data_IF_684848249873
#
_entry.id   IF_684848249873
#
_cell.length_a   1.000
_cell.length_b   1.000
_cell.length_c   1.000
_cell.angle_alpha   90.00
_cell.angle_beta   90.00
_cell.angle_gamma   90.00
#
_symmetry.space_group_name_H-M   'P 1'
#
loop_
_entity.id
_entity.type
_entity.pdbx_description
1 polymer ?
#
# COMPACT_ATOMS: atom_id res chain seq x y z
N UNK A 1 -8.40 2.49 -22.90
CA UNK A 1 -8.69 0.83 -22.08
C UNK A 1 -7.68 1.00 -21.40
N UNK A 2 -8.48 -0.24 -20.39
CA UNK A 2 -7.87 -0.03 -18.91
C UNK A 2 -6.98 -1.52 -18.62
N UNK A 3 -5.16 -0.69 -18.69
CA UNK A 3 -4.45 -1.84 -18.00
C UNK A 3 -3.94 -1.75 -17.17
N UNK A 4 -3.47 -2.87 -16.90
CA UNK A 4 -2.84 -3.16 -15.34
C UNK A 4 -1.35 -3.06 -15.70
N UNK A 5 -0.57 -2.41 -14.43
CA UNK A 5 0.68 -2.73 -14.59
C UNK A 5 1.30 -3.58 -13.04
N UNK A 6 1.69 -4.68 -13.22
CA UNK A 6 2.29 -5.63 -12.79
C UNK A 6 3.88 -4.97 -12.07
N UNK A 7 3.96 -4.46 -11.19
CA UNK A 7 5.32 -3.51 -10.40
C UNK A 7 5.83 -4.36 -9.63
N UNK A 8 6.87 -5.11 -9.15
CA UNK A 8 8.11 -5.10 -8.60
C UNK A 8 9.42 -4.08 -8.24
N UNK A 9 10.12 -3.98 -7.46
CA UNK A 9 10.84 -3.16 -7.19
C UNK A 9 11.64 -3.48 -6.63
N UNK A 10 13.14 -3.72 -6.44
CA UNK A 10 14.47 -3.80 -5.81
C UNK A 10 15.26 -2.89 -5.03
N UNK A 11 15.27 -2.53 -4.12
CA UNK A 11 15.97 -1.60 -3.29
C UNK A 11 16.95 -1.91 -2.33
N UNK A 12 17.80 -0.92 -2.07
CA UNK A 12 19.09 -0.79 -1.33
C UNK A 12 18.83 0.13 -0.22
N UNK A 13 19.57 -0.23 1.03
CA UNK A 13 19.66 0.60 2.42
C UNK A 13 20.73 0.94 2.84
N UNK A 14 20.66 1.56 4.02
CA UNK A 14 22.01 1.62 4.90
C UNK A 14 22.47 1.11 5.41
N UNK A 15 23.90 0.51 5.35
CA UNK A 15 24.34 -0.31 5.94
C UNK A 15 24.42 -0.21 7.25
N UNK A 16 23.94 0.75 8.22
CA UNK A 16 23.87 0.94 9.43
C UNK A 16 22.43 0.95 10.15
N UNK A 17 21.77 0.48 8.83
CA UNK A 17 20.42 0.77 8.96
C UNK A 17 19.57 1.78 9.39
N UNK A 18 18.64 1.96 10.47
CA UNK A 18 17.94 3.05 10.89
C UNK A 18 18.71 4.38 11.05
N UNK A 19 20.10 4.24 11.92
CA UNK A 19 20.86 5.38 11.82
C UNK A 19 21.36 6.24 10.88
N UNK A 20 21.84 5.08 9.70
CA UNK A 20 22.37 5.96 8.12
C UNK A 20 21.29 6.32 7.46
N UNK A 21 19.91 6.31 7.82
CA UNK A 21 19.17 6.48 6.45
C UNK A 21 19.17 7.90 6.06
N UNK A 22 19.14 8.30 5.06
CA UNK A 22 19.11 9.52 4.25
C UNK A 22 17.65 10.19 4.50
N UNK A 23 17.41 10.91 5.18
CA UNK A 23 16.51 11.99 5.06
C UNK A 23 15.70 11.90 3.74
N UNK A 24 14.49 11.10 3.20
CA UNK A 24 13.25 11.57 2.09
C UNK A 24 13.69 10.46 1.69
N UNK A 25 14.89 9.30 2.05
CA UNK A 25 15.15 8.63 0.98
C UNK A 25 15.72 6.84 1.72
N UNK A 26 14.98 6.40 2.89
CA UNK A 26 15.43 5.55 3.38
C UNK A 26 15.80 4.03 2.85
N UNK A 27 15.30 4.07 1.20
CA UNK A 27 15.56 3.03 0.62
C UNK A 27 15.52 3.23 -0.93
N UNK A 28 16.87 3.15 -1.48
CA UNK A 28 17.07 3.64 -3.02
C UNK A 28 16.86 2.33 -3.71
N UNK A 29 16.20 2.68 -4.45
CA UNK A 29 15.51 1.89 -5.54
C UNK A 29 17.01 1.30 -6.39
N UNK A 30 17.01 -0.21 -6.84
CA UNK A 30 18.21 -0.49 -7.84
C UNK A 30 18.05 -1.18 -8.66
N UNK A 31 16.47 -1.60 -9.12
CA UNK A 31 15.80 -2.31 -9.87
C UNK A 31 14.49 -2.13 -9.84
N UNK A 32 14.06 -2.31 -11.16
CA UNK A 32 12.87 -2.16 -11.69
C UNK A 32 12.34 -3.07 -12.30
N UNK A 33 10.83 -3.56 -12.30
CA UNK A 33 10.09 -4.95 -13.03
C UNK A 33 9.22 -4.54 -12.99
N UNK A 34 8.73 -4.62 -14.79
CA UNK A 34 7.11 -4.57 -14.64
C UNK A 34 6.35 -5.33 -15.79
N UNK A 35 5.54 -5.58 -16.02
CA UNK A 35 4.43 -5.88 -17.04
C UNK A 35 3.17 -5.23 -17.27
N UNK A 36 2.99 -4.91 -18.14
CA UNK A 36 1.77 -4.00 -18.64
C UNK A 36 0.91 -5.23 -19.36
N UNK A 37 -0.32 -4.95 -18.60
CA UNK A 37 -1.43 -6.26 -19.12
C UNK A 37 -2.50 -5.60 -19.78
N UNK A 38 -3.43 -6.12 -20.51
CA UNK A 38 -4.62 -5.71 -21.08
C UNK A 38 -5.56 -5.79 -20.41
N UNK A 39 -7.10 -5.49 -20.54
CA UNK A 39 -8.19 -5.49 -20.01
C UNK A 39 -8.57 -7.22 -19.25
N UNK A 40 -7.82 -8.21 -20.07
CA UNK A 40 -7.96 -9.87 -19.65
C UNK A 40 -7.23 -10.04 -19.42
N UNK A 41 -5.80 -8.98 -18.91
CA UNK A 41 -4.70 -10.11 -17.91
C UNK A 41 -3.55 -10.48 -19.04
N UNK A 42 -3.62 -10.08 -20.63
CA UNK A 42 -3.18 -10.84 -21.47
C UNK A 42 -1.79 -9.76 -21.51
N UNK A 43 -0.36 -9.93 -21.04
CA UNK A 43 0.92 -9.39 -21.49
C UNK A 43 1.21 -8.81 -22.79
N UNK A 44 1.35 -7.29 -22.98
CA UNK A 44 1.03 -6.24 -23.80
C UNK A 44 2.91 -6.07 -23.74
N UNK A 45 3.54 -5.50 -23.28
CA UNK A 45 5.19 -5.61 -23.11
C UNK A 45 5.85 -5.23 -21.47
N UNK A 46 6.62 -5.18 -21.17
CA UNK A 46 8.00 -5.53 -19.95
C UNK A 46 8.34 -4.49 -20.16
N UNK A 47 8.87 -4.08 -19.18
CA UNK A 47 9.96 -3.13 -18.76
C UNK A 47 10.87 -3.74 -17.00
N UNK A 48 12.11 -3.62 -17.53
CA UNK A 48 12.93 -3.87 -16.87
C UNK A 48 14.20 -2.82 -16.91
N UNK A 49 14.68 -2.29 -15.84
CA UNK A 49 16.18 -1.66 -15.58
C UNK A 49 16.81 -1.96 -14.33
N UNK A 50 18.10 -1.70 -14.22
CA UNK A 50 19.24 -1.70 -13.15
C UNK A 50 19.36 -0.30 -13.44
N UNK A 51 19.49 0.05 -11.41
CA UNK A 51 19.90 1.14 -11.42
C UNK A 51 21.08 1.15 -10.60
N UNK A 52 21.90 2.49 -10.91
CA UNK A 52 23.16 2.28 -10.54
C UNK A 52 23.17 3.31 -8.89
N UNK A 53 23.25 2.38 -7.77
CA UNK A 53 22.98 3.04 -6.37
C UNK A 53 23.99 4.07 -6.09
N UNK A 54 23.32 5.55 -5.94
CA UNK A 54 24.30 6.97 -6.15
C UNK A 54 24.62 7.23 -4.20
N UNK A 55 23.32 6.82 -3.54
CA UNK A 55 23.35 7.25 -2.24
C UNK A 55 23.83 5.95 -1.76
N UNK A 56 23.37 4.84 -1.38
CA UNK A 56 24.08 3.58 -0.50
C UNK A 56 25.30 2.54 -1.53
N UNK A 57 25.83 3.14 -1.60
CA UNK A 57 27.38 2.70 -2.48
C UNK A 57 27.69 1.34 -2.11
N UNK A 58 27.70 0.85 -1.15
CA UNK A 58 27.04 -0.70 -0.56
C UNK A 58 25.91 -1.41 -0.53
N UNK A 59 25.86 -2.64 -0.65
CA UNK A 59 24.80 -3.24 -0.37
C UNK A 59 24.60 -3.49 1.14
N UNK A 60 23.47 -3.50 1.76
CA UNK A 60 22.86 -4.07 3.01
C UNK A 60 23.38 -5.48 2.99
N UNK A 61 23.60 -5.67 3.89
CA UNK A 61 23.77 -7.93 3.87
C UNK A 61 22.46 -8.27 3.99
N UNK A 62 21.18 -8.02 3.93
CA UNK A 62 20.24 -8.30 3.90
C UNK A 62 19.67 -8.29 2.41
N UNK A 63 19.72 -7.29 1.97
CA UNK A 63 19.82 -7.27 0.41
C UNK A 63 20.80 -8.18 -0.63
N UNK A 64 21.88 -8.09 0.15
CA UNK A 64 23.01 -8.99 -0.76
C UNK A 64 22.56 -10.95 -0.23
N UNK A 65 21.91 -10.66 0.57
CA UNK A 65 21.25 -12.27 0.92
C UNK A 65 20.09 -12.94 -0.62
N UNK A 66 19.51 -11.60 -0.84
CA UNK A 66 18.12 -11.65 -1.02
C UNK A 66 18.12 -11.82 -3.38
N UNK A 67 18.92 -10.59 -3.44
CA UNK A 67 19.11 -10.30 -4.55
C UNK A 67 20.25 -10.81 -5.28
N UNK A 68 19.74 -11.56 -6.28
CA UNK A 68 20.99 -12.12 -7.31
C UNK A 68 21.87 -11.18 -8.55
N UNK A 69 22.19 -9.66 -7.68
CA UNK A 69 23.42 -8.59 -8.66
C UNK A 69 23.96 -8.65 -7.14
N UNK A 70 25.51 -8.14 -7.81
CA UNK A 70 26.06 -7.53 -6.73
C UNK A 70 26.40 -6.53 -6.96
N UNK A 71 27.00 -5.60 -6.31
CA UNK A 71 26.92 -4.14 -6.19
C UNK A 71 27.81 -3.84 -7.61
N UNK A 72 29.04 -4.80 -7.90
CA UNK A 72 29.76 -4.04 -9.09
C UNK A 72 29.55 -4.63 -9.96
N UNK A 73 28.05 -5.39 -10.28
CA UNK A 73 27.13 -5.35 -11.52
C UNK A 73 26.64 -4.57 -11.81
N UNK A 74 25.47 -3.46 -10.61
CA UNK A 74 24.74 -2.68 -10.21
C UNK A 74 25.55 -1.07 -11.07
N UNK A 75 26.65 -1.16 -10.24
CA UNK A 75 27.43 -0.04 -11.00
C UNK A 75 28.40 -0.08 -12.02
N UNK A 76 28.29 -1.46 -12.80
CA UNK A 76 28.44 -1.56 -14.44
C UNK A 76 27.53 -1.40 -15.15
N UNK A 77 26.54 -2.17 -15.21
CA UNK A 77 24.96 -1.75 -15.64
C UNK A 77 23.63 -1.12 -15.75
N UNK A 78 23.96 -1.02 -14.29
CA UNK A 78 23.28 0.46 -13.68
C UNK A 78 23.11 1.61 -14.22
N UNK A 79 22.11 2.05 -14.59
CA UNK A 79 21.57 3.46 -15.38
C UNK A 79 21.66 4.58 -13.88
N UNK A 80 21.43 5.77 -14.26
CA UNK A 80 20.99 6.79 -13.27
C UNK A 80 19.17 6.61 -12.89
N UNK A 81 18.75 7.33 -11.87
CA UNK A 81 17.48 6.98 -11.72
C UNK A 81 16.84 8.07 -12.15
N UNK A 82 17.10 9.23 -12.31
CA UNK A 82 16.37 10.29 -12.93
C UNK A 82 16.51 10.05 -14.19
N UNK A 83 16.99 9.21 -15.23
CA UNK A 83 16.66 9.08 -16.61
C UNK A 83 15.82 7.85 -16.23
N UNK A 84 15.83 7.10 -15.58
CA UNK A 84 15.19 5.49 -15.84
C UNK A 84 14.10 5.46 -15.54
N UNK A 85 14.09 6.52 -14.39
CA UNK A 85 12.65 6.07 -13.77
C UNK A 85 11.93 6.81 -14.33
N UNK A 86 12.36 8.02 -15.46
CA UNK A 86 11.03 8.82 -16.48
C UNK A 86 11.03 7.93 -17.22
N UNK A 87 11.92 7.34 -18.09
CA UNK A 87 11.62 6.73 -18.65
C UNK A 87 10.63 4.80 -18.48
N UNK A 88 10.45 5.04 -17.18
CA UNK A 88 9.64 4.08 -16.74
C UNK A 88 8.37 4.40 -16.74
N UNK A 89 7.84 5.99 -16.47
CA UNK A 89 6.89 6.77 -16.06
C UNK A 89 6.29 6.64 -17.65
N UNK A 90 6.97 7.50 -18.66
CA UNK A 90 6.70 7.06 -19.78
C UNK A 90 6.41 6.12 -20.42
N UNK A 91 6.76 4.65 -20.29
CA UNK A 91 6.46 3.68 -20.67
C UNK A 91 4.63 3.20 -19.88
N UNK A 92 5.23 3.63 -18.36
CA UNK A 92 3.17 3.57 -18.00
C UNK A 92 2.16 4.47 -18.38
N UNK A 93 2.83 5.67 -18.93
CA UNK A 93 1.22 6.24 -19.31
C UNK A 93 1.74 7.18 -20.21
N UNK A 94 3.00 7.19 -21.17
CA UNK A 94 2.67 7.30 -22.71
C UNK A 94 2.20 9.25 -22.65
N UNK A 95 3.38 9.71 -21.90
CA UNK A 95 2.94 11.37 -22.53
C UNK A 95 3.13 12.21 -23.31
N UNK A 96 2.32 12.28 -23.88
CA UNK A 96 2.08 13.82 -25.08
C UNK A 96 3.18 14.55 -25.22
N UNK A 97 3.07 15.14 -26.08
CA UNK A 97 4.89 16.52 -26.42
C UNK A 97 4.12 17.66 -25.36
N UNK A 98 2.62 18.01 -24.46
CA UNK A 98 1.95 18.83 -23.82
C UNK A 98 2.29 18.24 -22.58
N UNK A 99 3.05 16.61 -21.75
CA UNK A 99 3.41 16.19 -20.87
C UNK A 99 2.39 15.59 -20.29
N UNK A 100 0.65 15.51 -21.04
CA UNK A 100 -0.28 15.09 -20.38
C UNK A 100 -0.21 13.43 -20.19
N UNK A 101 -0.45 12.77 -19.62
CA UNK A 101 -0.64 11.05 -20.13
C UNK A 101 -1.91 10.69 -20.59
N UNK A 102 -1.77 9.88 -21.72
CA UNK A 102 -2.55 9.69 -22.67
C UNK A 102 -2.96 7.90 -22.06
N UNK A 103 -2.42 7.49 -21.06
CA UNK A 103 -2.84 6.11 -20.31
C UNK A 103 -3.19 6.23 -19.12
N UNK A 104 -3.92 5.69 -18.41
CA UNK A 104 -4.32 5.74 -16.65
C UNK A 104 -4.17 4.00 -16.22
N UNK A 105 -2.95 3.60 -16.40
CA UNK A 105 -3.08 1.90 -15.74
C UNK A 105 -3.61 1.68 -14.36
N UNK A 106 -4.00 1.05 -14.33
CA UNK A 106 -3.80 0.48 -12.82
C UNK A 106 -2.92 -0.45 -12.45
N UNK A 107 -2.13 0.33 -11.51
CA UNK A 107 -0.99 -0.55 -10.84
C UNK A 107 -1.58 -1.75 -9.89
N UNK A 108 0.04 -3.04 -9.94
CA UNK A 108 -0.81 -4.37 -9.18
C UNK A 108 0.67 -4.20 -8.48
N UNK A 109 0.34 -4.18 -6.66
CA UNK A 109 1.79 -4.73 -6.41
C UNK A 109 1.82 -5.74 -5.55
N UNK A 110 2.79 -6.74 -4.98
CA UNK A 110 2.66 -7.74 -3.99
C UNK A 110 3.06 -7.20 -2.72
N UNK A 111 1.91 -6.45 -2.18
CA UNK A 111 2.06 -5.77 -0.99
C UNK A 111 1.87 -4.37 -1.24
N UNK A 112 2.31 -3.58 0.04
CA UNK A 112 2.15 -2.35 -0.07
C UNK A 112 3.34 -1.36 -0.10
N UNK A 113 4.57 -1.67 -0.28
CA UNK A 113 5.48 -0.76 -0.56
C UNK A 113 6.42 -0.46 -1.74
N UNK A 114 6.32 -1.11 -2.59
CA UNK A 114 6.09 -0.36 -3.92
C UNK A 114 6.55 0.89 -4.62
N UNK A 115 4.81 0.92 -4.40
CA UNK A 115 4.24 2.57 -5.04
C UNK A 115 4.81 3.10 -4.01
N UNK A 116 5.00 3.26 -2.78
CA UNK A 116 5.47 4.31 -1.57
C UNK A 116 6.98 4.37 -2.26
N UNK A 117 7.43 3.53 -2.35
CA UNK A 117 8.95 3.69 -2.54
C UNK A 117 9.26 4.06 -3.93
N UNK A 118 8.95 3.67 -4.77
CA UNK A 118 8.53 4.52 -5.88
C UNK A 118 8.69 6.25 -6.09
N UNK A 119 7.88 6.63 -5.19
CA UNK A 119 7.13 8.26 -5.07
C UNK A 119 8.28 8.82 -4.28
N UNK A 120 8.87 8.27 -3.21
CA UNK A 120 9.97 8.66 -2.36
C UNK A 120 11.55 9.09 -3.22
N UNK A 121 11.22 7.83 -4.13
CA UNK A 121 12.82 8.05 -5.21
C UNK A 121 12.27 8.97 -6.22
N UNK A 122 11.28 9.13 -6.59
CA UNK A 122 11.24 10.45 -7.61
C UNK A 122 11.33 11.44 -6.96
N UNK A 123 10.37 12.02 -5.80
CA UNK A 123 10.84 13.18 -4.53
C UNK A 123 11.94 13.64 -4.86
N UNK A 124 13.29 12.09 -4.04
CA UNK A 124 14.26 12.12 -4.00
C UNK A 124 14.97 13.12 -5.35
N UNK A 125 15.15 12.51 -6.24
CA UNK A 125 15.47 12.96 -7.42
C UNK A 125 14.92 13.81 -8.49
N UNK A 126 14.15 14.67 -8.13
CA UNK A 126 13.20 15.62 -8.52
C UNK A 126 12.30 15.02 -9.66
N UNK A 127 11.98 14.25 -9.62
CA UNK A 127 10.95 13.78 -10.96
C UNK A 127 9.28 14.07 -10.44
N UNK A 128 8.86 14.90 -11.38
CA UNK A 128 7.16 14.92 -11.22
C UNK A 128 6.46 13.94 -10.77
N UNK A 129 5.48 13.86 -9.95
CA UNK A 129 4.76 12.57 -9.53
C UNK A 129 3.33 12.70 -10.61
N UNK A 130 3.06 11.94 -11.03
CA UNK A 130 2.18 11.74 -12.18
C UNK A 130 0.99 10.94 -11.98
N UNK A 131 1.00 10.38 -10.69
CA UNK A 131 -0.22 9.60 -10.04
C UNK A 131 -1.17 10.33 -9.64
N UNK A 132 -2.58 9.68 -9.69
CA UNK A 132 -3.58 10.57 -9.38
C UNK A 132 -3.43 10.80 -7.74
N UNK A 133 -4.16 11.23 -7.12
CA UNK A 133 -4.73 11.70 -5.77
C UNK A 133 -6.57 11.48 -5.69
N UNK A 134 -6.81 10.72 -4.46
CA UNK A 134 -6.02 9.75 -3.60
C UNK A 134 -5.74 8.80 -5.22
N UNK A 135 -4.70 8.13 -4.12
CA UNK A 135 -3.59 7.16 -5.49
C UNK A 135 -4.42 5.60 -4.64
N UNK A 136 -5.40 5.06 -6.16
CA UNK A 136 -5.40 3.60 -5.86
C UNK A 136 -5.11 2.81 -6.85
N UNK A 137 -4.94 1.73 -5.80
CA UNK A 137 -4.11 0.24 -6.60
C UNK A 137 -4.56 -1.30 -6.06
N UNK A 138 -4.31 -2.31 -7.08
CA UNK A 138 -4.31 -3.97 -6.45
C UNK A 138 -3.36 -3.71 -5.65
N UNK A 139 -3.29 -4.50 -4.48
CA UNK A 139 -2.46 -4.92 -3.62
C UNK A 139 -2.78 -6.55 -3.79
N UNK A 140 -1.86 -7.24 -5.01
CA UNK A 140 -2.38 -8.52 -5.13
C UNK A 140 -2.21 -9.55 -4.51
N UNK A 141 -1.25 -9.76 -3.20
CA UNK A 141 -1.16 -10.34 -2.05
C UNK A 141 -2.34 -10.17 -0.96
N UNK A 142 -3.08 -9.08 -1.00
CA UNK A 142 -4.26 -8.96 -0.08
C UNK A 142 -5.60 -9.55 -0.84
N UNK A 143 -5.75 -9.51 -2.26
CA UNK A 143 -6.46 -10.07 -2.71
C UNK A 143 -6.41 -11.05 -2.69
N UNK A 144 -5.29 -12.13 -3.00
CA UNK A 144 -4.92 -13.52 -2.94
C UNK A 144 -5.67 -13.78 -1.91
N UNK A 145 -5.08 -13.61 -0.68
CA UNK A 145 -5.32 -13.48 0.69
C UNK A 145 -7.15 -13.35 0.95
N UNK A 146 -7.99 -13.17 0.28
CA UNK A 146 -9.01 -12.75 0.13
C UNK A 146 -9.82 -13.82 -0.88
N UNK A 147 -8.89 -14.29 -1.20
CA UNK A 147 -9.65 -15.53 -2.65
C UNK A 147 -8.96 -16.73 -1.44
N UNK A 148 -8.34 -17.37 -0.91
CA UNK A 148 -8.03 -17.85 0.12
C UNK A 148 -8.61 -18.06 0.99
N UNK A 149 -8.48 -17.32 1.92
CA UNK A 149 -8.85 -17.53 3.23
C UNK A 149 -9.89 -16.27 3.83
N UNK A 150 -10.44 -16.21 3.20
CA UNK A 150 -11.58 -14.93 3.66
C UNK A 150 -10.73 -13.99 4.36
N UNK A 151 -12.32 -13.82 5.37
CA UNK A 151 -11.75 -12.85 6.46
C UNK A 151 -10.49 -13.10 7.58
N UNK A 152 -9.63 -13.90 7.64
CA UNK A 152 -8.23 -14.15 8.41
C UNK A 152 -7.32 -13.74 7.25
N UNK A 153 -7.20 -13.74 6.43
CA UNK A 153 -5.72 -12.94 5.70
C UNK A 153 -4.41 -13.09 6.40
N UNK A 154 -3.88 -14.18 6.29
CA UNK A 154 -2.60 -14.38 6.29
C UNK A 154 -1.64 -13.69 5.97
N UNK A 155 -0.58 -12.98 6.02
CA UNK A 155 0.35 -12.36 4.89
C UNK A 155 0.66 -13.87 4.38
N UNK A 156 0.93 -14.04 2.68
CA UNK A 156 1.47 -15.11 2.19
C UNK A 156 2.52 -14.25 1.33
N UNK A 157 3.77 -15.08 1.03
CA UNK A 157 5.05 -14.49 0.25
C UNK A 157 4.42 -14.69 -0.99
N UNK A 158 5.12 -13.99 -2.18
CA UNK A 158 4.51 -14.92 -3.69
C UNK A 158 5.14 -15.82 -4.20
N UNK A 159 5.95 -16.38 -3.56
CA UNK A 159 6.34 -18.10 -4.03
C UNK A 159 5.60 -18.94 -3.36
N UNK A 160 5.20 -18.47 -1.93
CA UNK A 160 3.63 -19.58 -1.84
C UNK A 160 3.05 -19.32 -2.25
N UNK A 161 2.13 -18.21 -2.73
CA UNK A 161 1.70 -17.89 -4.06
C UNK A 161 1.10 -18.78 -4.82
N UNK A 162 2.43 -18.64 -5.72
CA UNK A 162 2.91 -19.30 -7.17
C UNK A 162 2.42 -20.79 -7.00
N UNK A 163 3.32 -21.15 -6.16
CA UNK A 163 3.12 -22.81 -5.87
C UNK A 163 2.04 -23.20 -5.88
N UNK A 164 0.64 -22.50 -4.43
CA UNK A 164 -0.06 -23.24 -3.88
C UNK A 164 -1.12 -23.29 -5.25
N UNK A 165 -0.86 -22.19 -6.49
CA UNK A 165 -1.67 -21.98 -7.94
C UNK A 165 -1.19 -23.15 -8.81
N UNK A 166 -0.29 -24.01 -8.92
CA UNK A 166 0.57 -24.91 -9.57
C UNK A 166 1.14 -23.78 -10.97
N UNK A 167 1.77 -22.98 -10.73
CA UNK A 167 2.16 -21.79 -11.56
C UNK A 167 3.31 -22.56 -11.39
N UNK A 168 3.97 -22.63 -12.63
CA UNK A 168 4.90 -23.20 -12.91
C UNK A 168 6.52 -21.83 -12.95
N UNK A 169 7.19 -22.58 -12.27
CA UNK A 169 8.58 -21.58 -11.95
C UNK A 169 9.46 -21.90 -12.69
N UNK A 170 9.68 -20.83 -13.75
CA UNK A 170 10.84 -21.00 -14.72
C UNK A 170 11.42 -19.43 -14.91
N UNK A 171 11.82 -18.65 -13.62
CA UNK A 171 12.33 -17.78 -13.47
C UNK A 171 12.81 -18.39 -11.97
N UNK A 172 14.01 -17.60 -11.14
CA UNK A 172 14.09 -17.49 -9.96
C UNK A 172 13.76 -15.91 -9.21
N UNK A 173 13.45 -16.27 -8.14
CA UNK A 173 12.68 -15.08 -7.75
C UNK A 173 14.19 -13.94 -6.77
N UNK A 174 13.39 -13.05 -6.85
CA UNK A 174 13.96 -11.66 -5.85
C UNK A 174 14.76 -10.81 -7.15
N UNK A 175 14.20 -10.82 -8.51
CA UNK A 175 14.57 -9.93 -9.64
C UNK A 175 12.89 -9.47 -9.25
N UNK A 176 13.57 -8.30 -9.92
CA UNK A 176 12.54 -7.49 -9.93
C UNK A 176 11.27 -7.76 -11.32
N UNK A 177 11.79 -8.04 -12.66
CA UNK A 177 11.38 -8.70 -13.34
C UNK A 177 10.33 -9.76 -13.39
N UNK A 178 10.70 -10.13 -12.88
CA UNK A 178 10.20 -11.76 -12.52
C UNK A 178 9.17 -11.77 -11.47
N UNK A 179 9.63 -11.18 -10.61
CA UNK A 179 8.67 -10.70 -9.85
C UNK A 179 7.39 -10.64 -9.82
N UNK A 180 7.40 -9.30 -10.60
CA UNK A 180 6.32 -8.62 -11.21
C UNK A 180 5.67 -9.54 -12.41
N UNK A 181 6.21 -10.59 -13.24
CA UNK A 181 5.69 -11.67 -14.04
C UNK A 181 5.09 -12.81 -13.15
N UNK A 182 5.43 -12.83 -11.68
CA UNK A 182 4.76 -14.00 -11.10
C UNK A 182 3.09 -13.30 -10.87
N UNK A 183 3.39 -11.82 -10.01
CA UNK A 183 2.57 -11.36 -9.49
C UNK A 183 1.12 -11.26 -10.82
N UNK A 184 1.63 -10.98 -12.34
CA UNK A 184 0.87 -11.15 -13.39
C UNK A 184 0.41 -12.66 -13.38
N UNK A 185 1.00 -13.35 -13.73
CA UNK A 185 0.08 -14.77 -13.51
C UNK A 185 -0.63 -15.45 -12.14
N UNK A 186 -0.24 -15.01 -11.09
CA UNK A 186 -0.77 -15.15 -10.03
C UNK A 186 -2.50 -14.06 -10.27
N UNK A 187 -2.00 -12.79 -10.80
CA UNK A 187 -3.80 -12.41 -11.31
C UNK A 187 -4.34 -13.15 -12.61
N UNK A 188 -3.69 -13.71 -13.26
CA UNK A 188 -4.06 -14.50 -14.38
C UNK A 188 -5.26 -15.65 -13.89
N UNK A 189 -4.63 -16.14 -12.62
CA UNK A 189 -5.50 -17.14 -11.68
C UNK A 189 -6.46 -16.53 -10.72
N UNK A 190 -7.05 -15.26 -10.89
CA UNK A 190 -7.99 -14.98 -10.11
C UNK A 190 -8.84 -14.34 -10.81
N UNK A 191 -9.90 -14.21 -10.43
CA UNK A 191 -11.45 -13.69 -10.65
C UNK A 191 -12.00 -12.19 -10.65
N UNK A 192 -10.45 -11.48 -11.53
CA UNK A 192 -10.53 -9.90 -11.35
C UNK A 192 -11.91 -9.06 -11.11
N UNK A 193 -12.94 -9.28 -11.76
CA UNK A 193 -13.92 -8.98 -11.85
C UNK A 193 -14.71 -8.97 -10.59
N UNK A 194 -14.50 -10.04 -9.55
CA UNK A 194 -14.87 -9.83 -8.08
C UNK A 194 -13.95 -9.32 -7.62
N UNK A 195 -12.46 -8.73 -7.81
CA UNK A 195 -12.50 -8.04 -6.77
C UNK A 195 -12.03 -6.86 -7.46
N UNK A 196 -12.51 -6.21 -8.05
CA UNK A 196 -12.29 -4.98 -8.53
C UNK A 196 -12.65 -3.47 -8.32
N UNK A 197 -13.78 -3.68 -6.89
CA UNK A 197 -13.94 -2.83 -5.56
C UNK A 197 -12.95 -3.18 -4.75
N UNK A 198 -11.93 -3.77 -4.78
CA UNK A 198 -11.16 -4.01 -3.32
C UNK A 198 -10.06 -3.62 -3.74
N UNK A 199 -9.92 -2.05 -3.84
CA UNK A 199 -8.62 -1.55 -4.35
C UNK A 199 -8.09 -0.92 -2.78
N UNK A 200 -6.59 -0.89 -2.79
CA UNK A 200 -5.91 -0.32 -1.69
C UNK A 200 -5.56 1.06 -1.75
N UNK A 201 -5.16 1.71 -0.95
CA UNK A 201 -4.94 3.20 -1.00
C UNK A 201 -3.48 3.29 -0.39
N UNK A 202 -2.64 3.62 -1.67
CA UNK A 202 -1.09 4.60 -1.06
C UNK A 202 -0.96 5.71 -0.12
N UNK A 203 -0.09 5.61 0.50
CA UNK A 203 -0.07 6.59 1.77
C UNK A 203 1.00 7.50 1.54
N UNK A 204 1.68 7.42 0.20
CA UNK A 204 3.09 8.73 0.16
C UNK A 204 2.23 10.36 0.16
N UNK A 205 1.17 10.26 -0.10
CA UNK A 205 0.82 11.77 -0.09
C UNK A 205 -0.76 11.50 1.01
N UNK A 206 -0.27 12.33 1.43
CA UNK A 206 -1.65 12.09 3.13
C UNK A 206 -2.22 13.57 2.90
N UNK A 207 -3.48 13.88 3.02
CA UNK A 207 -4.14 14.97 2.63
C UNK A 207 -2.98 16.28 3.57
N UNK A 208 -3.12 17.65 3.24
CA UNK A 208 -3.02 18.36 3.85
C UNK A 208 -4.06 19.55 4.21
N UNK A 209 -5.19 19.57 4.04
CA UNK A 209 -6.32 20.43 4.31
C UNK A 209 -7.24 19.17 4.64
N UNK A 210 -8.12 20.05 4.90
CA UNK A 210 -9.75 19.51 5.74
C UNK A 210 -10.17 18.76 4.42
N UNK A 211 -10.49 19.48 2.97
CA UNK A 211 -10.88 19.20 2.08
C UNK A 211 -10.39 18.09 1.28
N UNK A 212 -8.67 17.70 1.36
CA UNK A 212 -8.37 16.71 0.84
C UNK A 212 -8.28 15.18 1.77
N UNK A 213 -9.21 15.60 2.98
CA UNK A 213 -9.50 14.12 3.68
C UNK A 213 -9.92 13.04 2.54
N UNK A 214 -9.43 12.10 2.82
CA UNK A 214 -9.87 11.06 1.75
C UNK A 214 -11.20 9.85 2.60
N UNK A 215 -12.12 10.28 1.93
CA UNK A 215 -13.08 8.89 2.43
C UNK A 215 -13.57 8.32 1.53
N UNK A 216 -13.12 6.71 1.14
CA UNK A 216 -13.75 5.84 0.46
C UNK A 216 -14.27 4.75 1.03
N UNK A 217 -15.32 4.13 0.28
CA UNK A 217 -16.02 3.09 0.28
C UNK A 217 -15.93 1.82 -0.45
N UNK A 218 -15.80 0.67 0.48
CA UNK A 218 -15.22 -0.59 -0.27
C UNK A 218 -16.44 -1.73 -0.04
N UNK A 219 -16.48 -2.33 -0.72
CA UNK A 219 -17.81 -3.39 -0.36
C UNK A 219 -17.82 -4.12 1.02
N UNK A 220 -17.17 -4.34 1.53
CA UNK A 220 -17.44 -4.64 3.21
C UNK A 220 -16.93 -3.87 4.43
N UNK A 221 -16.03 -2.14 3.52
CA UNK A 221 -15.46 -1.32 4.63
C UNK A 221 -15.37 0.01 4.68
N UNK A 222 -15.16 0.95 4.97
CA UNK A 222 -15.19 2.30 4.77
C UNK A 222 -13.37 2.66 5.55
N UNK A 223 -13.16 3.12 4.78
CA UNK A 223 -11.20 4.14 4.98
C UNK A 223 -11.54 5.58 4.96
N UNK A 224 -11.40 5.94 6.04
CA UNK A 224 -10.74 7.61 6.25
C UNK A 224 -9.53 7.39 6.64
N UNK A 225 -9.02 8.80 6.02
CA UNK A 225 -7.98 9.69 6.25
C UNK A 225 -7.41 11.00 6.16
N UNK A 226 -7.14 10.79 7.24
CA UNK A 226 -7.11 12.56 8.05
C UNK A 226 -6.14 13.42 7.11
N UNK A 227 -6.02 14.91 7.48
CA UNK A 227 -4.82 15.78 7.32
C UNK A 227 -4.05 15.03 8.70
N UNK A 228 -2.82 15.86 8.35
CA UNK A 228 -2.06 15.74 9.64
C UNK A 228 -1.76 16.63 10.70
N UNK A 229 -2.27 16.42 12.17
CA UNK A 229 -2.02 17.12 12.98
C UNK A 229 -0.79 17.36 14.12
N UNK A 230 -0.85 18.06 15.14
CA UNK A 230 0.61 18.33 15.69
C UNK A 230 0.84 17.15 16.89
N UNK A 231 -0.56 16.10 17.30
CA UNK A 231 -0.33 15.39 18.19
C UNK A 231 -1.75 15.04 18.50
N UNK A 232 -1.85 13.61 18.88
CA UNK A 232 -2.60 12.80 18.73
C UNK A 232 -4.00 13.44 20.06
N UNK A 233 -3.65 14.57 20.62
CA UNK A 233 -4.92 14.98 21.23
C UNK A 233 -6.01 15.59 20.40
N UNK A 234 -5.21 16.24 19.69
CA UNK A 234 -5.63 17.34 18.44
C UNK A 234 -6.38 16.57 17.29
N UNK A 235 -5.70 15.59 16.95
CA UNK A 235 -6.71 14.79 16.05
C UNK A 235 -7.95 14.01 16.83
N UNK A 236 -7.56 13.75 17.97
CA UNK A 236 -8.67 12.76 18.41
C UNK A 236 -9.74 13.84 19.30
N UNK A 237 -9.53 15.05 19.36
CA UNK A 237 -10.71 16.22 19.49
C UNK A 237 -11.21 16.37 17.72
N UNK A 238 -10.77 16.07 16.45
CA UNK A 238 -11.51 16.15 15.44
C UNK A 238 -12.95 15.08 15.41
N UNK A 239 -14.23 15.81 14.79
CA UNK A 239 -14.81 14.99 15.00
C UNK A 239 -15.03 14.00 13.58
N UNK A 240 -14.67 14.43 12.06
CA UNK A 240 -14.17 13.65 11.06
C UNK A 240 -13.52 12.57 11.62
N UNK A 241 -12.72 12.48 12.60
CA UNK A 241 -11.80 11.44 12.98
C UNK A 241 -12.62 10.64 13.93
N UNK A 242 -13.09 11.39 14.68
CA UNK A 242 -13.63 10.42 16.08
C UNK A 242 -15.53 9.91 15.53
N UNK A 243 -16.23 10.58 14.60
CA UNK A 243 -17.53 10.13 14.42
C UNK A 243 -17.23 8.85 13.48
N UNK A 244 -18.17 7.96 13.77
CA UNK A 244 -18.61 6.98 12.95
C UNK A 244 -19.72 6.91 11.81
N UNK A 245 -19.44 6.35 10.63
CA UNK A 245 -20.59 6.87 9.71
C UNK A 245 -20.65 5.13 9.02
N UNK A 246 -22.02 4.74 8.92
CA UNK A 246 -22.51 3.42 8.54
C UNK A 246 -22.07 3.54 7.02
N UNK A 247 -21.65 2.91 6.15
CA UNK A 247 -20.79 2.94 5.08
C UNK A 247 -21.56 2.97 3.69
N UNK A 248 -22.94 1.89 4.29
CA UNK A 248 -23.67 1.32 3.72
C UNK A 248 -25.15 2.39 3.27
N UNK A 249 -25.40 3.15 4.53
CA UNK A 249 -26.57 3.82 4.64
C UNK A 249 -26.08 5.92 5.14
N UNK A 250 -24.82 5.59 5.44
CA UNK A 250 -24.61 7.20 5.61
C UNK A 250 -25.15 7.72 6.95
N UNK A 251 -25.46 7.10 7.79
CA UNK A 251 -26.40 7.14 9.14
C UNK A 251 -24.75 7.07 10.06
N UNK A 252 -25.13 8.31 10.81
CA UNK A 252 -24.26 8.63 11.87
C UNK A 252 -24.68 7.76 12.68
N UNK A 253 -23.38 6.86 13.72
CA UNK A 253 -23.53 5.62 14.53
C UNK A 253 -23.61 6.02 15.68
N UNK A 254 -24.29 5.20 16.48
CA UNK A 254 -24.40 5.41 17.72
C UNK A 254 -22.97 4.38 18.49
N UNK A 255 -22.19 5.30 19.58
CA UNK A 255 -20.90 4.48 19.87
C UNK A 255 -21.36 3.62 21.39
N UNK A 256 -22.21 2.40 21.26
CA UNK A 256 -22.15 1.59 22.79
C UNK A 256 -20.72 1.57 23.10
N UNK A 257 -19.68 1.39 22.57
CA UNK A 257 -18.35 1.45 22.55
C UNK A 257 -17.56 2.91 22.44
N UNK A 258 -17.32 3.37 23.34
CA UNK A 258 -16.64 4.58 22.62
C UNK A 258 -15.01 4.25 22.30
N UNK A 259 -14.24 5.25 21.95
CA UNK A 259 -12.74 4.82 21.11
C UNK A 259 -12.28 5.05 22.81
N UNK A 260 -11.42 3.79 22.56
CA UNK A 260 -10.14 2.80 23.52
C UNK A 260 -8.88 2.41 22.89
N UNK A 261 -8.13 2.66 23.75
CA UNK A 261 -6.74 2.56 23.17
C UNK A 261 -6.93 0.87 23.66
N UNK A 262 -6.05 0.44 22.50
CA UNK A 262 -5.44 -1.26 22.42
C UNK A 262 -4.24 -1.24 22.80
N UNK A 263 -3.01 -0.21 22.05
CA UNK A 263 -1.85 0.12 22.33
C UNK A 263 -1.58 1.73 22.04
N UNK A 264 -0.11 2.29 22.05
CA UNK A 264 0.03 3.84 21.46
C UNK A 264 -0.68 4.25 20.31
N UNK A 265 -0.75 3.13 19.25
CA UNK A 265 -0.78 3.44 17.88
C UNK A 265 -2.22 3.34 16.88
N UNK A 266 -2.99 2.21 18.07
CA UNK A 266 -3.99 1.83 18.00
C UNK A 266 -5.57 2.43 19.02
N UNK A 267 -7.08 2.20 18.37
CA UNK A 267 -8.05 2.09 18.92
C UNK A 267 -8.91 1.20 18.28
N UNK A 268 -9.89 0.63 18.98
CA UNK A 268 -11.32 0.52 18.70
C UNK A 268 -12.28 1.27 19.01
N UNK A 269 -13.58 0.84 18.77
CA UNK A 269 -14.58 1.50 18.58
C UNK A 269 -15.91 0.64 17.97
N UNK A 270 -16.68 0.02 19.12
CA UNK A 270 -18.08 -0.25 18.12
C UNK A 270 -19.25 0.68 18.16
N UNK A 271 -19.65 0.40 17.00
CA UNK A 271 -20.93 1.47 16.40
C UNK A 271 -21.99 0.81 16.15
N UNK A 272 -22.97 1.48 16.21
CA UNK A 272 -24.35 0.94 16.10
C UNK A 272 -25.33 1.23 14.53
N UNK A 273 -25.22 0.94 14.01
CA UNK A 273 -26.32 0.83 12.66
C UNK A 273 -27.66 0.63 13.41
N UNK A 274 -29.25 1.31 12.93
CA UNK A 274 -30.43 0.45 13.48
C UNK A 274 -30.79 -0.34 11.99
N UNK A 275 -30.20 -0.16 11.24
CA UNK A 275 -30.86 -0.85 9.91
C UNK A 275 -30.05 -1.69 9.40
N UNK A 276 -28.36 -2.01 9.76
CA UNK A 276 -27.40 -2.62 9.46
C UNK A 276 -26.46 -3.11 10.14
N UNK A 277 -26.87 -2.94 11.66
CA UNK A 277 -26.48 -3.48 12.62
C UNK A 277 -24.78 -3.34 13.80
N UNK A 278 -24.00 -4.02 14.36
CA UNK A 278 -23.00 -3.41 14.59
C UNK A 278 -21.79 -3.07 13.52
N UNK A 279 -20.88 -2.12 13.74
CA UNK A 279 -19.80 -1.85 12.98
C UNK A 279 -18.65 -1.47 13.78
N UNK A 280 -17.70 -2.44 13.66
CA UNK A 280 -16.14 -2.09 14.59
C UNK A 280 -15.57 -0.84 13.49
N UNK A 281 -15.41 0.12 14.14
CA UNK A 281 -14.27 1.08 14.13
C UNK A 281 -12.77 0.70 14.51
N UNK A 282 -11.69 0.91 13.73
CA UNK A 282 -10.11 0.80 13.84
C UNK A 282 -9.94 1.77 13.60
N UNK A 283 -9.18 2.50 14.46
CA UNK A 283 -8.16 3.82 14.39
C UNK A 283 -7.04 3.50 14.51
N UNK A 284 -5.78 4.13 13.51
CA UNK A 284 -4.44 3.95 13.21
C UNK A 284 -4.11 5.18 13.29
N UNK A 285 -3.06 5.35 14.35
CA UNK A 285 -2.44 6.77 14.13
C UNK A 285 -0.81 5.94 13.51
N UNK A 286 -0.48 7.03 12.21
CA UNK A 286 0.60 7.06 11.22
C UNK A 286 1.12 8.26 11.58
N UNK A 287 2.53 8.24 11.62
CA UNK A 287 3.14 9.25 11.85
C UNK A 287 3.88 9.52 10.14
N UNK A 288 3.82 11.10 10.22
CA UNK A 288 4.37 11.76 8.77
C UNK A 288 6.16 11.36 9.25
N UNK A 289 6.58 12.32 7.92
CA UNK A 289 8.17 13.15 7.75
C UNK A 289 8.59 13.95 8.55
N UNK A 290 7.47 14.75 8.89
CA UNK A 290 7.81 16.17 9.91
C UNK A 290 7.15 15.67 10.99
N UNK A 291 7.32 14.56 11.62
CA UNK A 291 6.97 14.53 12.94
C UNK A 291 5.54 15.02 13.54
N UNK A 292 4.30 15.10 12.38
CA UNK A 292 3.30 14.80 12.58
C UNK A 292 2.80 13.45 12.64
N UNK A 293 1.59 13.79 12.89
CA UNK A 293 0.87 12.56 12.95
C UNK A 293 -0.41 12.65 12.08
N UNK A 294 -1.26 11.34 11.72
CA UNK A 294 -2.71 11.24 10.67
C UNK A 294 -3.17 10.31 11.15
N UNK A 295 -4.53 10.58 11.13
CA UNK A 295 -5.27 9.08 11.60
C UNK A 295 -6.09 7.99 9.90
N UNK A 296 -5.93 6.56 10.47
CA UNK A 296 -7.12 5.76 9.37
C UNK A 296 -7.53 5.33 10.31
N UNK A 297 -8.66 5.85 9.78
CA UNK A 297 -10.12 4.94 9.95
C UNK A 297 -10.34 4.18 9.48
N UNK A 298 -10.50 2.67 10.07
CA UNK A 298 -11.43 2.01 9.20
C UNK A 298 -13.20 1.60 9.58
N UNK A 299 -13.82 1.43 8.87
CA UNK A 299 -15.23 1.38 9.72
C UNK A 299 -15.64 -0.13 8.77
N UNK A 300 -16.36 -1.44 9.60
CA UNK A 300 -16.70 -2.68 9.10
C UNK A 300 -18.07 -3.23 9.85
N UNK A 301 -18.75 -3.59 9.13
CA UNK A 301 -20.13 -3.87 9.64
C UNK A 301 -19.59 -5.22 10.14
N UNK A 302 -19.98 -5.79 11.21
CA UNK A 302 -19.71 -6.94 12.43
C UNK A 302 -20.70 -7.92 12.81
N UNK A 303 -20.45 -9.53 12.58
CA UNK A 303 -21.73 -10.30 13.00
C UNK A 303 -21.52 -9.56 15.19
N UNK A 304 -22.44 -10.40 15.97
CA UNK A 304 -22.46 -10.71 16.92
C UNK A 304 -20.84 -11.10 18.03
N UNK A 305 -20.71 -11.92 17.57
CA UNK A 305 -19.62 -12.39 18.29
C UNK A 305 -18.34 -11.62 18.22
N UNK A 306 -17.59 -10.87 16.96
CA UNK A 306 -16.78 -9.90 17.00
C UNK A 306 -17.69 -8.46 17.85
N UNK A 307 -18.62 -8.17 17.63
CA UNK A 307 -19.28 -7.04 18.80
C UNK A 307 -18.81 -7.32 20.03
N UNK A 308 -19.34 -8.28 20.35
CA UNK A 308 -18.43 -8.83 21.87
C UNK A 308 -17.24 -9.23 22.16
N UNK A 309 -16.46 -9.24 21.06
CA UNK A 309 -14.95 -9.64 21.48
C UNK A 309 -14.22 -8.15 21.72
N UNK A 310 -15.28 -7.19 20.78
CA UNK A 310 -14.77 -5.54 21.18
C UNK A 310 -14.70 -5.35 22.17
N UNK A 311 -16.46 -5.70 23.07
CA UNK A 311 -16.82 -5.25 24.39
C UNK A 311 -15.61 -5.85 25.16
N UNK A 312 -15.09 -7.02 25.17
CA UNK A 312 -14.01 -7.71 25.75
C UNK A 312 -13.11 -6.80 26.19
N UNK A 313 -12.53 -6.63 25.02
CA UNK A 313 -10.96 -5.73 25.00
C UNK A 313 -10.94 -4.99 25.57
N UNK A 314 -12.55 -3.92 25.31
CA UNK A 314 -12.66 -2.94 26.39
C UNK A 314 -12.38 -3.00 27.99
N UNK A 315 -13.05 -4.01 28.20
CA UNK A 315 -12.99 -4.21 30.15
C UNK A 315 -11.30 -4.51 30.32
N UNK A 316 -10.76 -5.40 29.24
CA UNK A 316 -8.92 -5.59 29.44
C UNK A 316 -8.40 -4.19 29.77
N UNK A 317 -8.86 -3.46 28.66
CA UNK A 317 -8.14 -1.96 28.39
C UNK A 317 -8.38 -1.32 29.96
N UNK A 318 -9.73 -1.31 30.36
CA UNK A 318 -9.72 -0.36 31.43
C UNK A 318 -9.31 -1.18 33.31
N UNK A 319 -9.36 -2.61 32.98
CA UNK A 319 -8.60 -3.05 33.92
C UNK A 319 -6.77 -2.82 34.13
N UNK A 320 -6.25 -2.99 32.85
CA UNK A 320 -4.70 -2.08 33.25
C UNK A 320 -4.48 -0.79 33.04
N UNK A 321 -5.70 -0.32 32.60
CA UNK A 321 -5.01 1.48 33.48
C UNK A 321 -5.66 2.22 34.20
N UNK A 322 -6.33 1.05 35.53
CA UNK A 322 -6.71 0.74 36.85
C UNK A 322 -5.27 0.31 37.86
#
# INVERSE_FOLDING_TARGET
MNTYIALDLEWNQSEDGKSGRVPGLPFEIIEIGAVKLDAQLNPLSEFHCVIKPKIYKRLHFRVSEVINIGIEELKKKGGDFEKLGREFLDWCFRFDEEGNPQEKPMFCTWGEADLTQLQRNMKYYGIENPFPYPFLYYDVQKLYALMTNGEKRPVVTLNKAVESLGIREDNEYHRALEDAQYTAKVMQKMDMLKFRDYLSLDYFRIPRTEDEEIYLVFPDYSKYVSRAFPGKEAGMKEKRVTDMICYQCSRMLKKPVPWFPVNQKQYLCLGYCPKHGFARGKLRIKNTSDGKIYFVKTTRLVDGDTAEEVQEKRKEARKKNR
#
